data_IF_757772707189
#
_entry.id   IF_757772707189
#
_cell.length_a   1.000
_cell.length_b   1.000
_cell.length_c   1.000
_cell.angle_alpha   90.00
_cell.angle_beta   90.00
_cell.angle_gamma   90.00
#
_symmetry.space_group_name_H-M   'P 1'
#
loop_
_entity.id
_entity.type
_entity.pdbx_description
1 polymer ?
#
# COMPACT_ATOMS: atom_id res chain seq x y z
N UNK A 1 -40.91 34.30 -6.27
CA UNK A 1 -39.72 33.76 -6.96
C UNK A 1 -39.19 32.86 -5.70
N UNK A 2 -38.95 31.95 -5.72
CA UNK A 2 -38.49 30.93 -4.79
C UNK A 2 -36.89 30.74 -4.84
N UNK A 3 -36.18 31.64 -4.08
CA UNK A 3 -34.44 31.74 -4.05
C UNK A 3 -34.03 29.86 -3.87
N UNK A 4 -33.98 29.36 -5.32
CA UNK A 4 -33.45 28.01 -4.93
C UNK A 4 -32.13 28.56 -4.11
N UNK A 5 -31.53 27.82 -3.08
CA UNK A 5 -30.25 28.31 -2.31
C UNK A 5 -29.48 27.05 -2.82
N UNK A 6 -28.55 27.87 -4.08
CA UNK A 6 -27.32 26.66 -3.70
C UNK A 6 -26.40 25.88 -2.63
N UNK A 7 -26.74 24.34 -2.91
CA UNK A 7 -26.19 23.68 -2.26
C UNK A 7 -24.68 23.79 -1.56
N UNK A 8 -24.15 24.14 -0.67
CA UNK A 8 -22.91 24.50 -0.33
C UNK A 8 -22.22 22.80 -0.39
N UNK A 9 -21.46 23.16 -1.34
CA UNK A 9 -20.42 21.70 -2.00
C UNK A 9 -19.60 21.58 -0.61
N UNK A 10 -20.28 20.16 0.34
CA UNK A 10 -19.60 19.31 0.78
C UNK A 10 -18.00 19.19 0.85
N UNK A 11 -17.09 19.42 0.93
CA UNK A 11 -15.83 19.41 1.29
C UNK A 11 -14.82 18.19 2.51
N UNK A 12 -14.54 17.18 2.16
CA UNK A 12 -14.15 16.54 3.10
C UNK A 12 -12.82 17.28 3.83
N UNK A 13 -13.35 16.49 5.51
CA UNK A 13 -12.00 16.55 5.97
C UNK A 13 -10.73 16.92 5.98
N UNK A 14 -9.61 17.34 6.11
CA UNK A 14 -8.23 17.29 6.06
C UNK A 14 -7.58 16.37 6.87
N UNK A 15 -8.18 15.84 8.08
CA UNK A 15 -7.96 14.86 8.70
C UNK A 15 -8.26 13.60 8.50
N UNK A 16 -8.89 13.24 7.13
CA UNK A 16 -9.84 11.98 7.08
C UNK A 16 -8.58 11.52 6.57
N UNK A 17 -8.98 9.69 6.70
CA UNK A 17 -7.66 9.09 6.14
C UNK A 17 -8.62 7.78 5.58
N UNK A 18 -7.57 7.13 5.26
CA UNK A 18 -7.92 5.55 5.14
C UNK A 18 -7.49 4.86 5.58
N UNK A 19 -8.43 4.57 6.69
CA UNK A 19 -8.27 3.69 7.73
C UNK A 19 -7.74 2.09 7.44
N UNK A 20 -7.97 1.74 6.68
CA UNK A 20 -7.81 -0.09 6.67
C UNK A 20 -8.11 -0.19 5.44
N UNK A 21 -7.58 -1.18 4.64
CA UNK A 21 -8.16 -2.22 3.62
C UNK A 21 -8.40 -3.59 4.11
N UNK A 22 -9.65 -3.94 3.32
CA UNK A 22 -10.42 -5.72 3.47
C UNK A 22 -10.09 -5.93 2.15
N UNK A 23 -9.67 -7.29 2.73
CA UNK A 23 -9.35 -7.77 1.40
C UNK A 23 -9.86 -9.61 1.85
N UNK A 24 -10.59 -9.80 0.12
CA UNK A 24 -11.26 -11.47 0.20
C UNK A 24 -9.71 -12.39 -0.44
N UNK A 25 -9.70 -13.25 0.33
CA UNK A 25 -7.86 -13.89 -0.01
C UNK A 25 -9.00 -15.93 0.15
N UNK A 26 -7.90 -16.40 -0.87
CA UNK A 26 -8.47 -17.65 -1.41
C UNK A 26 -7.77 -18.68 0.22
N UNK A 27 -6.82 -18.19 1.06
CA UNK A 27 -6.15 -19.52 1.45
C UNK A 27 -5.94 -17.74 2.97
N UNK A 28 -6.46 -17.83 3.94
CA UNK A 28 -5.80 -17.14 5.27
C UNK A 28 -4.14 -17.69 5.64
N UNK A 29 -3.73 -18.62 5.46
CA UNK A 29 -2.68 -19.20 5.95
C UNK A 29 -1.45 -18.88 5.09
N UNK A 30 -1.84 -18.70 3.38
CA UNK A 30 -0.64 -18.05 2.51
C UNK A 30 -0.72 -16.78 2.93
N UNK A 31 -2.10 -16.06 3.15
CA UNK A 31 -1.85 -14.77 2.73
C UNK A 31 -0.80 -14.11 4.40
N UNK A 32 -0.75 -15.22 5.37
CA UNK A 32 -0.58 -14.33 6.74
C UNK A 32 1.07 -14.77 6.57
N UNK A 33 0.90 -15.52 5.39
CA UNK A 33 3.10 -15.86 5.26
C UNK A 33 3.45 -14.46 4.88
N UNK A 34 2.86 -13.87 3.69
CA UNK A 34 3.21 -12.77 3.09
C UNK A 34 3.01 -11.60 3.92
N UNK A 35 1.98 -11.51 4.29
CA UNK A 35 1.45 -10.10 5.17
C UNK A 35 2.30 -9.79 6.69
N UNK A 36 2.03 -11.28 7.35
CA UNK A 36 3.04 -11.28 8.78
C UNK A 36 4.12 -12.00 8.40
N UNK A 37 4.67 -12.72 8.08
CA UNK A 37 5.86 -13.08 8.05
C UNK A 37 7.30 -12.15 6.93
N UNK A 38 6.39 -11.92 6.34
CA UNK A 38 7.71 -11.27 4.97
C UNK A 38 7.29 -9.27 5.23
N UNK A 39 5.66 -9.27 5.35
CA UNK A 39 6.38 -7.64 5.31
C UNK A 39 6.00 -7.66 6.94
N UNK A 40 6.10 -8.25 8.13
CA UNK A 40 6.12 -7.88 9.49
C UNK A 40 4.92 -7.41 10.32
N UNK A 41 3.83 -7.22 9.37
CA UNK A 41 2.35 -7.38 10.03
C UNK A 41 2.36 -8.13 11.15
N UNK A 42 1.83 -7.32 12.71
CA UNK A 42 1.07 -7.81 13.72
C UNK A 42 -0.31 -8.38 13.56
N UNK A 43 -0.49 -9.65 13.78
CA UNK A 43 -1.44 -10.26 14.03
C UNK A 43 -2.34 -9.74 14.75
N UNK A 44 -3.45 -8.96 14.85
CA UNK A 44 -4.26 -8.66 16.41
C UNK A 44 -5.38 -9.64 16.72
N UNK A 45 -5.95 -10.23 15.69
CA UNK A 45 -7.32 -10.77 15.55
C UNK A 45 -7.53 -11.54 15.13
N UNK A 46 -8.27 -13.08 15.10
CA UNK A 46 -8.79 -13.89 14.58
C UNK A 46 -10.17 -13.81 14.79
N UNK A 47 -11.16 -13.87 14.21
CA UNK A 47 -12.48 -13.72 13.81
C UNK A 47 -13.37 -14.62 13.10
N UNK A 48 -13.98 -15.54 13.36
CA UNK A 48 -14.41 -16.77 12.01
C UNK A 48 -14.77 -15.67 10.78
N UNK A 49 -13.27 -16.78 10.44
CA UNK A 49 -12.78 -16.58 9.16
C UNK A 49 -12.03 -15.61 8.31
N UNK A 50 -11.82 -14.98 9.08
CA UNK A 50 -10.81 -13.50 9.00
C UNK A 50 -9.87 -13.73 10.09
N UNK A 51 -9.15 -12.42 9.51
CA UNK A 51 -7.56 -12.18 10.28
C UNK A 51 -7.35 -10.65 10.05
N UNK A 52 -7.26 -10.07 11.05
CA UNK A 52 -6.74 -8.83 11.66
C UNK A 52 -5.39 -8.54 11.75
N UNK A 53 -4.74 -7.24 10.53
CA UNK A 53 -3.53 -7.27 11.12
C UNK A 53 -3.19 -5.78 10.96
N UNK A 54 -1.83 -5.31 11.99
CA UNK A 54 -1.79 -4.16 12.18
C UNK A 54 0.02 -3.97 12.34
N UNK A 55 0.06 -2.67 11.59
CA UNK A 55 1.79 -2.47 12.52
C UNK A 55 1.73 -1.84 13.82
N UNK A 56 1.91 -1.74 14.92
CA UNK A 56 2.35 -1.22 16.13
C UNK A 56 0.74 -1.28 16.74
N UNK A 57 0.61 -0.24 17.57
CA UNK A 57 -0.88 -0.25 18.78
C UNK A 57 -2.29 0.25 17.70
N UNK A 58 -2.19 0.48 16.60
CA UNK A 58 -3.76 0.47 15.40
C UNK A 58 -4.38 -0.62 15.94
N UNK A 59 -5.50 -0.81 15.40
CA UNK A 59 -6.67 -1.90 15.56
C UNK A 59 -6.45 -3.03 14.70
N UNK A 60 -5.98 -2.43 12.96
CA UNK A 60 -5.66 -3.19 12.41
C UNK A 60 -5.66 -1.88 11.26
N UNK A 61 -4.79 -2.50 10.40
CA UNK A 61 -4.18 -1.78 8.91
C UNK A 61 -4.97 -2.60 7.56
N UNK A 62 -5.04 -3.79 7.79
CA UNK A 62 -5.32 -5.00 7.09
C UNK A 62 -6.39 -5.89 7.68
N UNK A 63 -7.78 -5.87 7.40
CA UNK A 63 -8.24 -7.04 7.45
C UNK A 63 -8.54 -8.18 6.33
N UNK A 64 -8.19 -9.23 6.39
CA UNK A 64 -8.35 -10.52 5.24
C UNK A 64 -9.25 -11.68 6.11
N UNK A 65 -9.99 -12.12 5.07
CA UNK A 65 -11.14 -13.17 5.59
C UNK A 65 -11.23 -13.88 3.91
N UNK A 66 -12.06 -14.71 4.06
CA UNK A 66 -12.45 -16.04 3.14
C UNK A 66 -13.50 -15.85 2.66
N UNK A 67 -14.58 -15.12 3.55
CA UNK A 67 -15.68 -15.46 3.03
C UNK A 67 -16.61 -14.95 1.36
N UNK A 68 -17.01 -15.64 1.10
CA UNK A 68 -17.94 -16.72 0.13
C UNK A 68 -16.68 -16.64 -0.54
N UNK A 69 -15.27 -17.29 -0.76
CA UNK A 69 -14.43 -17.12 -1.61
C UNK A 69 -14.19 -18.58 -2.06
N UNK A 70 -14.60 -19.33 -1.43
CA UNK A 70 -14.76 -21.06 -2.09
C UNK A 70 -15.13 -21.41 -3.08
N UNK A 71 -15.62 -20.56 -4.24
CA UNK A 71 -15.34 -20.34 -5.56
C UNK A 71 -14.78 -19.22 -5.99
N UNK A 72 -14.04 -18.40 -5.18
CA UNK A 72 -13.69 -16.98 -6.01
C UNK A 72 -12.41 -17.03 -6.63
N UNK A 73 -12.69 -16.28 -7.96
CA UNK A 73 -11.68 -16.40 -9.24
C UNK A 73 -10.68 -15.09 -8.60
N UNK A 74 -9.50 -14.34 -8.87
CA UNK A 74 -9.05 -13.12 -9.35
C UNK A 74 -9.60 -12.82 -10.37
N UNK A 75 -9.61 -11.45 -10.48
CA UNK A 75 -10.41 -10.34 -11.71
C UNK A 75 -9.59 -10.88 -12.61
N UNK A 76 -10.05 -11.24 -14.08
CA UNK A 76 -9.26 -11.20 -15.14
C UNK A 76 -8.76 -9.62 -15.39
N UNK A 77 -7.43 -9.56 -16.07
CA UNK A 77 -6.82 -8.53 -16.69
C UNK A 77 -8.11 -7.55 -17.49
N UNK A 78 -7.90 -6.20 -16.86
CA UNK A 78 -8.56 -5.13 -17.75
C UNK A 78 -10.12 -4.74 -17.09
N UNK A 79 -10.30 -5.66 -15.99
CA UNK A 79 -11.28 -5.29 -15.43
C UNK A 79 -11.26 -4.10 -14.63
N UNK A 80 -12.40 -3.52 -14.10
CA UNK A 80 -12.62 -2.80 -13.28
C UNK A 80 -12.58 -2.78 -11.79
N UNK A 81 -11.74 -2.15 -10.60
CA UNK A 81 -11.22 -2.65 -9.46
C UNK A 81 -10.22 -1.83 -8.83
N UNK A 82 -9.99 -2.61 -8.01
CA UNK A 82 -9.23 -1.93 -7.07
C UNK A 82 -7.57 -2.31 -7.81
N UNK A 83 -6.74 -0.89 -8.20
CA UNK A 83 -5.23 -1.01 -9.20
C UNK A 83 -4.65 -1.30 -7.94
N UNK A 84 -4.22 -1.28 -7.19
CA UNK A 84 -3.35 -1.14 -5.88
C UNK A 84 -3.96 -0.37 -4.20
N UNK A 85 -3.00 -1.12 -3.18
CA UNK A 85 -3.35 -0.28 -2.12
C UNK A 85 -2.01 0.15 -1.69
N UNK A 86 -1.85 1.14 -0.72
CA UNK A 86 -0.15 1.49 -0.75
C UNK A 86 -0.28 0.96 0.77
N UNK A 87 1.18 0.75 1.64
CA UNK A 87 1.45 0.93 2.29
C UNK A 87 2.90 1.86 2.93
N UNK A 88 1.97 3.15 3.41
CA UNK A 88 3.23 3.98 3.50
C UNK A 88 4.30 4.10 4.17
N UNK A 89 5.42 4.07 4.35
CA UNK A 89 6.56 3.43 5.17
C UNK A 89 7.03 5.37 6.22
N UNK A 90 7.35 5.47 7.44
CA UNK A 90 7.74 6.57 7.48
C UNK A 90 9.10 7.28 7.24
N UNK A 91 10.17 6.59 6.21
CA UNK A 91 11.20 7.08 5.55
C UNK A 91 11.51 5.59 4.92
N UNK A 92 12.90 6.20 3.75
CA UNK A 92 13.78 5.42 3.12
C UNK A 92 14.23 3.81 3.59
N UNK A 93 14.72 4.10 4.53
CA UNK A 93 15.24 2.96 5.24
C UNK A 93 14.27 2.09 5.99
N UNK A 94 13.20 2.28 6.41
CA UNK A 94 12.06 1.43 6.83
C UNK A 94 11.25 1.00 5.30
N UNK A 95 11.52 1.36 4.18
CA UNK A 95 11.22 0.74 3.46
C UNK A 95 12.21 -0.20 2.47
N UNK A 96 13.43 0.08 2.74
CA UNK A 96 14.51 -0.69 2.47
C UNK A 96 14.22 -2.24 3.22
N UNK A 97 14.40 -1.76 4.36
CA UNK A 97 14.00 -3.06 5.44
C UNK A 97 13.02 -4.03 4.54
N UNK A 98 12.08 -2.95 4.58
CA UNK A 98 11.02 -4.00 3.75
C UNK A 98 11.21 -4.76 2.37
N UNK A 99 11.91 -4.39 1.68
CA UNK A 99 12.54 -4.23 0.50
C UNK A 99 13.53 -5.83 0.51
N UNK A 100 14.03 -5.48 1.42
CA UNK A 100 15.27 -6.38 1.99
C UNK A 100 14.57 -7.79 2.24
N UNK A 101 13.64 -8.02 3.45
CA UNK A 101 12.94 -8.75 3.40
C UNK A 101 12.21 -9.42 2.08
N UNK A 102 11.44 -8.83 0.96
CA UNK A 102 10.62 -9.27 0.06
C UNK A 102 12.33 -10.00 -0.68
N UNK A 103 13.45 -9.72 -0.67
CA UNK A 103 14.51 -9.84 -1.45
C UNK A 103 14.96 -11.51 -0.66
N UNK A 104 14.91 -11.31 0.50
CA UNK A 104 15.61 -12.70 1.02
C UNK A 104 14.32 -13.75 0.84
N UNK A 105 12.93 -13.34 0.68
CA UNK A 105 12.27 -14.14 0.87
C UNK A 105 12.19 -15.04 -0.42
N UNK A 106 13.08 -14.32 -1.59
CA UNK A 106 12.25 -14.33 -3.16
C UNK A 106 11.00 -14.13 -3.56
N UNK A 107 10.55 -13.05 -2.65
CA UNK A 107 8.88 -12.72 -3.18
C UNK A 107 9.52 -11.86 -4.15
N UNK A 108 8.53 -11.77 -5.10
CA UNK A 108 8.51 -10.83 -6.74
C UNK A 108 7.89 -9.82 -6.65
N UNK A 109 8.91 -9.11 -7.13
CA UNK A 109 8.80 -7.89 -7.26
C UNK A 109 8.53 -7.02 -8.52
N UNK A 110 6.93 -6.52 -9.05
CA UNK A 110 6.92 -6.28 -10.49
C UNK A 110 7.59 -5.02 -10.78
N UNK A 111 8.13 -3.97 -10.00
CA UNK A 111 8.54 -2.86 -10.91
C UNK A 111 8.98 -2.16 -9.42
N UNK A 112 9.43 -0.86 -9.72
CA UNK A 112 10.12 0.68 -9.04
C UNK A 112 10.14 1.88 -9.70
N UNK A 113 9.62 2.60 -8.78
CA UNK A 113 9.72 3.78 -9.64
C UNK A 113 10.03 5.21 -8.16
N UNK A 114 11.01 6.33 -8.51
CA UNK A 114 11.43 7.20 -8.00
C UNK A 114 10.22 8.36 -9.10
N UNK A 115 9.00 8.89 -8.24
CA UNK A 115 8.24 9.50 -8.65
C UNK A 115 8.32 11.38 -8.50
N UNK A 116 9.49 11.98 -7.71
CA UNK A 116 10.16 12.78 -7.12
C UNK A 116 9.47 13.19 -5.75
N UNK A 117 8.59 13.05 -5.54
CA UNK A 117 7.99 12.86 -3.88
C UNK A 117 8.02 11.79 -3.67
N UNK A 118 8.29 10.86 -3.99
CA UNK A 118 8.51 9.55 -3.48
C UNK A 118 9.03 8.71 -4.08
N UNK A 119 9.39 7.64 -3.52
CA UNK A 119 10.00 6.04 -4.29
C UNK A 119 9.03 5.24 -3.28
N UNK A 120 8.88 4.18 -4.71
CA UNK A 120 7.97 2.90 -4.51
C UNK A 120 8.42 2.12 -5.02
N UNK A 121 7.96 1.00 -4.69
CA UNK A 121 8.11 -0.73 -4.96
C UNK A 121 6.67 -1.26 -5.27
N UNK A 122 6.77 -2.20 -6.27
CA UNK A 122 5.13 -2.47 -6.94
C UNK A 122 5.26 -4.11 -7.11
N UNK A 123 4.22 -4.61 -6.05
CA UNK A 123 4.12 -5.76 -6.08
C UNK A 123 2.84 -6.70 -6.41
N UNK A 124 2.46 -8.06 -6.19
CA UNK A 124 0.92 -8.36 -6.02
C UNK A 124 1.38 -9.13 -4.44
N UNK A 125 0.31 -9.61 -3.94
CA UNK A 125 -0.17 -10.61 -2.57
C UNK A 125 -0.31 -12.09 -3.71
N UNK A 126 -0.22 -12.71 -2.35
CA UNK A 126 -0.14 -14.01 -2.62
C UNK A 126 -1.64 -14.35 -4.31
N UNK A 127 -2.56 -13.74 -3.64
CA UNK A 127 -4.18 -13.83 -4.10
C UNK A 127 -4.06 -12.40 -5.61
N UNK A 128 -3.07 -11.39 -5.85
CA UNK A 128 -2.99 -11.10 -7.10
C UNK A 128 -3.61 -9.41 -6.73
N UNK A 129 -3.67 -8.96 -5.67
CA UNK A 129 -4.11 -8.10 -5.46
C UNK A 129 -3.18 -6.98 -5.17
N UNK A 130 -2.87 -5.68 -6.04
CA UNK A 130 -1.87 -4.87 -6.34
C UNK A 130 -1.32 -4.21 -4.98
N UNK A 131 0.13 -4.14 -4.93
CA UNK A 131 0.30 -3.31 -3.34
C UNK A 131 1.28 -2.38 -3.88
N UNK A 132 1.97 -1.15 -3.32
CA UNK A 132 2.62 -0.06 -3.47
C UNK A 132 3.65 -0.16 -2.25
N UNK A 133 4.93 -0.29 -2.02
CA UNK A 133 5.28 0.09 -0.47
C UNK A 133 5.94 0.83 -0.94
N UNK A 134 5.67 2.34 -0.25
CA UNK A 134 6.73 3.57 -0.30
C UNK A 134 6.68 4.39 -0.03
N UNK A 135 7.51 5.34 0.50
CA UNK A 135 7.66 6.26 1.27
C UNK A 135 7.66 8.04 0.43
N UNK A 136 7.43 8.94 1.18
CA UNK A 136 7.17 10.20 1.42
C UNK A 136 8.43 10.90 1.40
N UNK A 137 9.34 11.26 0.09
CA UNK A 137 10.45 12.41 0.05
C UNK A 137 9.76 13.85 1.19
N UNK A 138 10.81 14.14 1.91
CA UNK A 138 10.78 15.63 2.14
C UNK A 138 9.98 16.66 1.46
N UNK A 139 8.77 17.37 1.84
CA UNK A 139 8.49 18.52 1.20
C UNK A 139 9.18 19.47 0.39
N UNK A 140 10.63 19.75 1.23
CA UNK A 140 11.60 19.93 0.40
C UNK A 140 12.39 19.88 -0.87
N UNK A 141 11.91 18.85 -1.03
CA UNK A 141 12.76 18.03 -2.19
C UNK A 141 11.69 17.51 -2.95
N UNK A 142 10.26 18.07 -2.91
CA UNK A 142 9.38 17.50 -3.91
C UNK A 142 9.55 18.45 -5.52
N UNK A 143 9.82 18.13 -6.53
CA UNK A 143 10.05 18.98 -7.45
C UNK A 143 8.91 19.84 -8.41
N UNK A 144 9.66 21.31 -8.56
CA UNK A 144 8.42 22.25 -9.02
C UNK A 144 8.55 21.99 -10.03
N UNK A 145 7.38 22.59 -11.35
CA UNK A 145 7.32 23.52 -12.22
C UNK A 145 7.73 24.95 -12.00
N UNK A 146 7.87 25.78 -13.33
CA UNK A 146 8.17 26.53 -13.58
C UNK A 146 7.09 28.01 -12.96
N UNK A 147 6.19 27.32 -13.20
CA UNK A 147 5.20 28.31 -12.77
C UNK A 147 4.58 28.02 -10.86
N UNK A 148 5.76 27.10 -10.03
CA UNK A 148 5.78 26.84 -8.74
C UNK A 148 4.10 25.60 -8.29
N UNK A 149 4.07 25.11 -9.61
CA UNK A 149 2.67 23.84 -9.16
C UNK A 149 4.15 22.58 -9.15
N UNK A 150 3.34 21.53 -8.54
CA UNK A 150 4.04 20.05 -7.90
C UNK A 150 4.43 19.29 -9.52
N UNK A 151 5.28 18.48 -10.07
CA UNK A 151 5.76 17.91 -11.42
C UNK A 151 6.50 16.80 -10.99
N UNK A 152 5.37 15.72 -10.69
CA UNK A 152 5.66 14.47 -11.06
C UNK A 152 5.96 14.01 -12.11
N UNK A 153 7.09 12.77 -11.92
CA UNK A 153 7.28 12.17 -12.63
C UNK A 153 7.85 10.58 -12.50
N UNK A 154 8.11 9.75 -13.53
CA UNK A 154 8.65 8.28 -12.88
C UNK A 154 10.16 7.91 -13.53
N UNK A 155 11.15 7.45 -12.65
CA UNK A 155 11.81 7.34 -12.77
C UNK A 155 12.45 6.14 -11.92
N UNK A 156 13.52 5.34 -13.22
CA UNK A 156 13.86 4.21 -12.79
C UNK A 156 14.50 4.46 -11.34
N UNK A 157 14.15 3.44 -10.14
CA UNK A 157 14.21 3.47 -8.87
C UNK A 157 15.34 1.93 -8.61
N UNK A 158 16.75 2.47 -8.06
CA UNK A 158 17.96 1.53 -8.13
C UNK A 158 17.86 0.52 -5.98
N UNK A 159 16.96 -1.09 -6.62
CA UNK A 159 16.45 -1.34 -5.84
C UNK A 159 17.60 -1.83 -4.55
N UNK A 160 18.78 -1.96 -5.57
CA UNK A 160 20.11 -2.38 -4.29
C UNK A 160 20.75 -1.01 -3.30
N UNK A 161 20.44 -0.34 -4.07
CA UNK A 161 20.93 0.80 -3.65
C UNK A 161 19.89 1.28 -2.09
N UNK A 162 18.46 1.12 -2.47
CA UNK A 162 17.34 1.20 -1.67
C UNK A 162 17.55 -0.18 -0.32
N UNK A 163 17.81 -0.81 -0.60
CA UNK A 163 18.36 -2.15 0.21
C UNK A 163 19.93 -1.83 1.32
N UNK A 164 20.31 -1.05 0.79
CA UNK A 164 21.76 -0.62 1.40
C UNK A 164 21.60 0.26 1.99
N UNK A 165 20.20 0.85 2.14
CA UNK A 165 19.93 2.21 3.30
C UNK A 165 19.41 1.46 4.81
N UNK A 166 18.96 0.04 4.50
CA UNK A 166 18.00 -1.12 5.42
C UNK A 166 19.06 -1.29 6.30
N UNK A 167 20.34 -0.71 5.98
CA UNK A 167 21.79 -1.47 6.97
C UNK A 167 22.65 -0.10 7.94
N UNK A 168 22.16 1.07 7.21
CA UNK A 168 22.49 2.52 7.83
C UNK A 168 21.69 2.85 9.30
#
# INVERSE_FOLDING_TARGET
MEQQKEAQKYIISPKAQIGHVHLTVNNIAKALKFYQDILGFEVKQHVGGAVFLSAGGYHHHIGINIWGAEYARQPEEGQIGLYHFAILYPNKKELGKAVKSLVENNYPISGSADHGVSEAIYLKDPDGNGLELYYDKPKSEWPLDKDGNLKMFTKALDIDALILEADL
#
